data_IF_382361281476
#
_entry.id   IF_382361281476
#
_cell.length_a   1.000
_cell.length_b   1.000
_cell.length_c   1.000
_cell.angle_alpha   90.00
_cell.angle_beta   90.00
_cell.angle_gamma   90.00
#
_symmetry.space_group_name_H-M   'P 1'
#
loop_
_entity.id
_entity.type
_entity.pdbx_description
1 polymer ?
#
# COMPACT_ATOMS: atom_id res chain seq x y z
N UNK A 1 15.59 -11.13 -24.20
CA UNK A 1 14.22 -11.18 -22.85
C UNK A 1 13.29 -10.84 -23.26
N UNK A 2 11.92 -11.40 -22.81
CA UNK A 2 10.68 -10.69 -23.21
C UNK A 2 10.28 -10.86 -21.94
N UNK A 3 10.72 -9.52 -21.00
CA UNK A 3 9.72 -9.19 -19.42
C UNK A 3 8.13 -8.99 -19.58
N UNK A 4 7.30 -10.04 -19.18
CA UNK A 4 6.11 -9.53 -19.21
C UNK A 4 5.80 -8.01 -18.40
N UNK A 5 5.21 -7.06 -18.65
CA UNK A 5 5.17 -5.84 -18.01
C UNK A 5 4.03 -6.24 -16.77
N UNK A 6 4.51 -6.07 -15.32
CA UNK A 6 3.60 -5.92 -14.05
C UNK A 6 4.16 -5.82 -12.89
N UNK A 7 4.26 -5.00 -11.91
CA UNK A 7 4.79 -4.70 -10.69
C UNK A 7 3.75 -5.04 -9.86
N UNK A 8 4.85 -5.83 -8.99
CA UNK A 8 3.80 -6.68 -7.84
C UNK A 8 3.45 -6.02 -7.05
N UNK A 9 2.88 -5.11 -6.48
CA UNK A 9 2.68 -3.79 -5.36
C UNK A 9 1.86 -4.76 -3.90
N UNK A 10 0.87 -5.06 -4.30
CA UNK A 10 -0.45 -5.85 -3.44
C UNK A 10 -0.29 -5.69 -1.89
N UNK A 11 0.84 -6.30 -1.46
CA UNK A 11 1.44 -6.99 0.06
C UNK A 11 2.11 -5.70 0.45
N UNK A 12 2.34 -4.32 -0.04
CA UNK A 12 3.09 -3.08 0.20
C UNK A 12 2.61 -2.05 -0.37
N UNK A 13 1.51 -1.74 -1.11
CA UNK A 13 1.28 -0.64 -1.91
C UNK A 13 0.55 0.38 -0.98
N UNK A 14 -0.33 0.05 0.22
CA UNK A 14 -0.84 1.16 0.88
C UNK A 14 0.19 1.72 2.01
N UNK A 15 1.29 0.96 2.52
CA UNK A 15 2.41 0.93 3.34
C UNK A 15 3.01 2.53 2.63
N UNK A 16 3.42 2.12 0.87
CA UNK A 16 3.92 3.03 0.10
C UNK A 16 3.42 4.11 -0.04
N UNK A 17 2.19 3.65 -0.29
CA UNK A 17 1.71 5.08 -0.57
C UNK A 17 1.72 6.26 0.92
N UNK A 18 1.69 5.66 2.24
CA UNK A 18 1.75 6.69 3.12
C UNK A 18 2.79 7.24 3.49
N UNK A 19 3.70 6.28 3.31
CA UNK A 19 5.27 6.62 3.26
C UNK A 19 5.57 7.52 1.95
N UNK A 20 5.33 7.69 1.27
CA UNK A 20 5.77 8.79 -0.33
C UNK A 20 4.51 10.20 0.40
N UNK A 21 3.33 10.27 0.91
CA UNK A 21 2.46 11.27 1.44
C UNK A 21 3.41 11.50 2.61
N UNK A 22 3.51 10.81 3.58
CA UNK A 22 4.20 11.50 4.56
C UNK A 22 5.32 12.58 3.95
N UNK A 23 6.33 11.30 3.47
CA UNK A 23 7.66 12.39 2.61
C UNK A 23 7.44 13.42 1.88
N UNK A 24 6.45 13.73 1.83
CA UNK A 24 5.71 15.11 0.80
C UNK A 24 5.00 15.85 1.15
N UNK A 25 4.64 15.75 2.62
CA UNK A 25 4.15 16.05 3.61
C UNK A 25 2.88 16.50 3.47
N UNK A 26 2.16 15.94 2.99
CA UNK A 26 0.85 15.69 2.20
C UNK A 26 -0.11 14.13 2.79
N UNK A 27 0.58 13.85 4.13
CA UNK A 27 -0.32 12.87 5.08
C UNK A 27 -1.79 12.86 5.05
N UNK A 28 -2.40 14.21 5.41
CA UNK A 28 -3.88 14.73 5.42
C UNK A 28 -4.39 14.52 4.42
N UNK A 29 -3.76 13.67 2.65
CA UNK A 29 -4.54 14.04 1.64
C UNK A 29 -4.67 12.10 1.19
N UNK A 30 -3.68 11.90 2.17
CA UNK A 30 -3.38 10.13 1.95
C UNK A 30 -5.28 9.76 1.75
N UNK A 31 -6.01 9.66 2.85
CA UNK A 31 -7.62 9.21 2.95
C UNK A 31 -8.25 9.58 1.82
N UNK A 32 -8.50 11.00 1.01
CA UNK A 32 -8.87 10.84 0.20
C UNK A 32 -8.32 10.70 -1.37
N UNK A 33 -6.91 10.31 -1.45
CA UNK A 33 -6.21 10.23 -2.98
C UNK A 33 -6.82 7.83 -2.45
N UNK A 34 -6.85 7.38 -1.25
CA UNK A 34 -6.89 5.81 -1.17
C UNK A 34 -8.31 5.45 -1.05
N UNK A 35 -9.41 6.37 -1.19
CA UNK A 35 -10.64 6.05 -0.37
C UNK A 35 -12.22 6.65 -0.67
N UNK A 36 -11.64 8.45 -1.23
CA UNK A 36 -12.59 9.23 -1.54
C UNK A 36 -12.58 9.43 -2.93
N UNK A 37 -11.97 9.54 -3.49
CA UNK A 37 -11.95 10.23 -4.79
C UNK A 37 -12.10 9.03 -5.88
N UNK A 38 -11.71 7.88 -5.62
CA UNK A 38 -12.27 6.70 -6.52
C UNK A 38 -13.75 6.72 -6.71
N UNK A 39 -14.71 6.25 -5.73
CA UNK A 39 -15.85 6.42 -5.49
C UNK A 39 -16.36 7.75 -5.87
N UNK A 40 -16.29 8.97 -5.07
CA UNK A 40 -16.34 10.16 -5.99
C UNK A 40 -16.65 10.35 -7.57
N UNK A 41 -15.55 9.70 -8.09
CA UNK A 41 -15.66 9.58 -9.57
C UNK A 41 -16.00 8.50 -10.33
N UNK A 42 -16.29 7.46 -9.42
CA UNK A 42 -17.27 6.03 -10.17
C UNK A 42 -18.49 6.60 -9.39
N UNK A 43 -18.94 7.17 -9.10
CA UNK A 43 -20.39 7.33 -8.25
C UNK A 43 -20.67 6.31 -7.28
N UNK A 44 -20.06 6.04 -6.50
CA UNK A 44 -20.09 4.86 -5.55
C UNK A 44 -20.03 5.55 -4.28
N UNK A 45 -20.72 4.90 -3.16
CA UNK A 45 -20.64 5.51 -1.69
C UNK A 45 -19.15 4.95 -1.31
N UNK A 46 -18.81 5.87 -1.11
CA UNK A 46 -17.03 5.09 0.27
C UNK A 46 -18.03 4.19 1.23
N UNK A 47 -16.32 3.23 1.60
CA UNK A 47 -16.52 2.38 2.42
C UNK A 47 -16.68 2.82 3.75
N UNK A 48 -17.39 1.86 4.30
CA UNK A 48 -18.24 2.51 6.38
C UNK A 48 -17.00 2.25 7.01
N UNK A 49 -16.36 0.50 6.72
CA UNK A 49 -14.98 0.40 7.74
C UNK A 49 -14.02 1.16 7.27
N UNK A 50 -13.03 1.10 8.53
CA UNK A 50 -11.28 1.94 8.58
C UNK A 50 -11.06 0.65 8.37
N UNK A 51 -9.13 1.40 7.95
CA UNK A 51 -7.67 0.88 8.49
C UNK A 51 -7.36 1.49 9.41
N UNK A 52 -6.56 1.04 10.05
CA UNK A 52 -5.24 1.74 11.09
C UNK A 52 -4.07 1.20 10.29
N UNK A 53 -3.50 2.62 10.26
CA UNK A 53 -2.22 2.85 9.75
C UNK A 53 -1.03 2.98 10.53
N UNK A 54 0.17 2.25 10.82
CA UNK A 54 1.37 2.66 12.02
C UNK A 54 2.25 2.90 11.58
N UNK A 55 2.72 4.13 11.83
CA UNK A 55 3.84 4.08 11.76
C UNK A 55 5.12 3.89 12.53
N UNK A 56 6.26 3.28 12.05
CA UNK A 56 7.45 2.26 13.30
C UNK A 56 8.84 3.02 12.89
N UNK A 57 9.28 3.24 14.07
CA UNK A 57 10.55 4.41 13.97
C UNK A 57 11.79 2.70 12.76
N UNK A 58 11.49 1.78 13.10
CA UNK A 58 12.28 0.82 12.71
C UNK A 58 11.59 0.59 11.63
N UNK A 59 12.32 0.12 10.41
CA UNK A 59 11.91 -0.42 8.68
C UNK A 59 10.70 -1.52 9.23
N UNK A 60 10.25 -1.52 8.65
CA UNK A 60 8.90 -2.93 8.77
C UNK A 60 9.55 -3.55 7.87
N UNK A 61 9.45 -5.02 8.18
CA UNK A 61 9.93 -6.06 7.13
C UNK A 61 8.50 -6.72 6.34
N UNK A 62 8.92 -6.85 4.74
CA UNK A 62 7.71 -7.48 4.38
C UNK A 62 8.49 -8.55 3.49
N UNK A 63 7.62 -9.59 3.30
CA UNK A 63 7.85 -10.92 2.53
C UNK A 63 8.68 -10.53 1.32
N UNK A 64 9.98 -10.82 1.02
CA UNK A 64 10.33 -10.46 -0.87
C UNK A 64 9.49 -11.13 -1.65
N UNK A 65 8.74 -12.41 -1.44
CA UNK A 65 8.36 -13.55 -2.09
C UNK A 65 6.89 -13.52 -1.99
N UNK A 66 6.08 -13.94 -2.78
CA UNK A 66 4.43 -14.70 -2.56
C UNK A 66 4.67 -16.03 -3.25
N UNK A 67 4.47 -17.13 -2.43
CA UNK A 67 4.32 -18.21 -3.34
C UNK A 67 3.17 -18.46 -4.05
N UNK A 68 3.16 -19.15 -5.04
CA UNK A 68 1.90 -19.35 -5.98
C UNK A 68 1.62 -20.67 -6.58
N UNK A 69 1.07 -21.42 -7.43
CA UNK A 69 1.02 -22.59 -7.49
C UNK A 69 1.72 -22.36 -8.95
N UNK A 70 1.49 -21.13 -9.62
CA UNK A 70 2.70 -21.10 -11.19
C UNK A 70 4.08 -20.35 -10.58
N UNK A 71 4.42 -20.82 -9.24
CA UNK A 71 5.86 -19.83 -8.81
C UNK A 71 6.02 -19.26 -7.86
N UNK A 72 6.89 -18.12 -7.09
CA UNK A 72 7.49 -17.08 -6.59
C UNK A 72 6.81 -16.04 -7.33
N UNK A 73 6.19 -15.12 -7.04
CA UNK A 73 5.91 -13.61 -7.52
C UNK A 73 6.99 -12.66 -6.36
N UNK A 74 7.81 -12.14 -7.45
CA UNK A 74 8.50 -11.21 -6.42
C UNK A 74 8.10 -9.81 -5.95
N UNK A 75 7.94 -9.40 -4.69
CA UNK A 75 7.20 -8.07 -4.26
C UNK A 75 7.88 -6.80 -5.11
N UNK A 76 7.06 -6.16 -4.97
CA UNK A 76 7.44 -4.69 -5.08
C UNK A 76 8.50 -4.18 -3.69
N UNK A 77 10.01 -4.04 -4.15
CA UNK A 77 10.76 -3.41 -3.28
C UNK A 77 11.78 -2.30 -3.96
N UNK A 78 10.82 -1.00 -3.60
CA UNK A 78 11.84 0.23 -4.30
C UNK A 78 13.54 0.69 -4.06
N UNK A 79 14.45 -0.17 -3.09
CA UNK A 79 15.40 -0.09 -2.30
C UNK A 79 15.72 0.89 -1.25
N UNK A 80 14.57 1.13 -0.66
CA UNK A 80 14.62 2.26 0.61
C UNK A 80 13.84 1.57 1.99
N UNK A 81 13.71 1.85 2.39
CA UNK A 81 13.29 1.28 3.98
C UNK A 81 11.55 2.03 3.84
N UNK A 82 10.71 1.21 4.47
CA UNK A 82 9.54 0.97 4.29
C UNK A 82 9.08 1.40 6.37
N UNK A 83 8.47 2.46 6.49
CA UNK A 83 8.25 2.60 8.22
C UNK A 83 6.53 2.19 8.18
N UNK A 84 5.68 2.36 7.45
CA UNK A 84 4.22 1.91 7.38
C UNK A 84 3.53 0.86 7.37
N UNK A 85 2.76 0.24 8.10
CA UNK A 85 2.06 -1.13 7.89
C UNK A 85 0.39 -1.14 8.44
N UNK A 86 -0.25 -1.48 7.71
CA UNK A 86 -1.67 -1.68 7.72
C UNK A 86 -1.73 -2.74 9.26
N UNK A 87 -2.24 -1.91 10.44
CA UNK A 87 -2.08 -2.35 11.90
C UNK A 87 -3.86 -3.21 12.37
N UNK A 88 -4.58 -2.87 11.29
CA UNK A 88 -5.73 -3.58 11.61
C UNK A 88 -6.91 -2.95 11.13
N UNK A 89 -7.93 -4.11 10.68
CA UNK A 89 -9.33 -2.75 10.32
C UNK A 89 -10.23 -2.29 12.26
N UNK A 90 -10.75 -1.67 11.75
CA UNK A 90 -12.00 -0.94 12.29
C UNK A 90 -12.72 -1.17 11.97
N UNK A 91 -13.87 -1.61 13.08
CA UNK A 91 -15.23 -2.01 12.20
C UNK A 91 -16.65 -0.51 12.73
#
# INVERSE_FOLDING_TARGET
>A
ACGCAGVFTAPVAVGWLAQVFEEEGALDRLETFTSLNGPAFYRRTPNAGRIRLERSETPVESAAQVATGAGPVVVFDPGRPLHWRVAGREE
#
